data_IF_680336657701
#
_entry.id   IF_680336657701
#
_cell.length_a   1.000
_cell.length_b   1.000
_cell.length_c   1.000
_cell.angle_alpha   90.00
_cell.angle_beta   90.00
_cell.angle_gamma   90.00
#
_symmetry.space_group_name_H-M   'P 1'
#
loop_
_entity.id
_entity.type
_entity.pdbx_description
1 polymer ?
#
# COMPACT_ATOMS: atom_id res chain seq x y z
N UNK A 1 -3.36 -0.54 -26.00
CA UNK A 1 -4.28 -1.26 -25.64
C UNK A 1 -4.39 -1.90 -23.59
N UNK A 2 -5.51 -1.41 -23.18
CA UNK A 2 -4.43 -1.84 -21.69
C UNK A 2 -5.37 -3.29 -21.78
N UNK A 3 -4.48 -4.09 -21.44
CA UNK A 3 -4.56 -5.57 -21.16
C UNK A 3 -5.18 -5.70 -19.97
N UNK A 4 -6.33 -6.40 -19.62
CA UNK A 4 -7.51 -6.91 -18.00
C UNK A 4 -6.94 -8.03 -17.81
N UNK A 5 -5.76 -9.02 -17.84
CA UNK A 5 -6.05 -10.30 -17.97
C UNK A 5 -4.78 -10.70 -16.79
N UNK A 6 -5.06 -9.93 -15.85
CA UNK A 6 -3.80 -10.42 -14.73
C UNK A 6 -4.31 -10.79 -13.57
N UNK A 7 -4.70 -11.60 -12.46
CA UNK A 7 -5.64 -11.78 -11.88
C UNK A 7 -4.44 -11.51 -10.22
N UNK A 8 -4.77 -10.17 -9.68
CA UNK A 8 -3.85 -9.27 -9.07
C UNK A 8 -4.47 -7.95 -9.65
N UNK A 9 -3.86 -6.86 -8.91
CA UNK A 9 -3.99 -5.93 -9.23
C UNK A 9 -2.66 -5.42 -10.46
N UNK A 10 -2.47 -5.52 -11.62
CA UNK A 10 -1.33 -5.79 -12.15
C UNK A 10 -1.91 -5.16 -13.49
N UNK A 11 -1.52 -4.27 -14.13
CA UNK A 11 -2.06 -3.93 -15.49
C UNK A 11 -0.75 -3.18 -16.00
N UNK A 12 -0.62 -3.55 -17.86
CA UNK A 12 0.37 -3.25 -18.50
C UNK A 12 -0.20 -2.05 -19.53
N UNK A 13 0.56 -1.15 -19.53
CA UNK A 13 -0.38 0.08 -21.03
C UNK A 13 0.42 -0.11 -21.87
N UNK A 14 -0.30 -0.21 -22.74
CA UNK A 14 0.64 -0.81 -23.93
C UNK A 14 -0.53 0.05 -25.20
N UNK A 15 -0.12 1.70 -25.41
CA UNK A 15 -0.70 2.61 -26.80
C UNK A 15 0.94 3.15 -26.90
N UNK A 16 2.08 3.01 -26.39
CA UNK A 16 3.26 3.59 -26.62
C UNK A 16 4.07 2.75 -27.14
N UNK A 17 5.53 3.17 -27.27
CA UNK A 17 6.79 2.28 -27.57
C UNK A 17 6.66 1.88 -26.10
N UNK A 18 6.61 2.48 -25.01
CA UNK A 18 7.18 1.98 -23.15
C UNK A 18 5.76 1.21 -22.90
N UNK A 19 6.25 -0.19 -22.11
CA UNK A 19 6.00 -0.91 -21.21
C UNK A 19 5.77 -0.66 -19.56
N UNK A 20 5.00 -0.18 -18.95
CA UNK A 20 4.64 0.11 -17.42
C UNK A 20 3.66 -0.67 -16.51
N UNK A 21 4.61 -1.32 -15.94
CA UNK A 21 3.72 -1.91 -14.87
C UNK A 21 2.94 -0.82 -13.92
N UNK A 22 1.70 -0.82 -12.94
CA UNK A 22 1.15 -0.59 -11.97
C UNK A 22 0.68 -1.58 -11.09
N UNK A 23 1.66 -1.80 -9.94
CA UNK A 23 1.59 -3.17 -8.69
C UNK A 23 1.87 -4.22 -9.21
N UNK A 24 2.77 -5.14 -8.35
CA UNK A 24 2.99 -6.56 -8.70
C UNK A 24 2.91 -7.25 -7.04
N UNK A 25 2.10 -7.54 -7.16
CA UNK A 25 0.97 -8.05 -5.78
C UNK A 25 0.28 -9.83 -6.11
N UNK A 26 0.32 -10.14 -4.69
CA UNK A 26 0.10 -11.08 -4.47
C UNK A 26 -1.55 -11.37 -4.35
N UNK A 27 -2.29 -12.48 -4.52
CA UNK A 27 -3.62 -12.28 -5.03
C UNK A 27 -4.78 -12.83 -3.39
N UNK A 28 -5.16 -11.86 -2.61
CA UNK A 28 -5.36 -12.65 -1.45
C UNK A 28 -6.23 -13.38 -1.45
N UNK A 29 -5.90 -14.79 -1.59
CA UNK A 29 -6.91 -16.17 -1.81
C UNK A 29 -6.75 -17.11 -0.83
N UNK A 30 -7.95 -17.86 -0.43
CA UNK A 30 -7.95 -19.01 0.23
C UNK A 30 -7.40 -19.94 -0.01
N UNK A 31 -7.22 -20.12 -1.66
CA UNK A 31 -6.65 -21.35 -2.00
C UNK A 31 -5.09 -20.84 -2.66
N UNK A 32 -4.38 -21.33 -1.69
CA UNK A 32 -2.87 -21.81 -1.25
C UNK A 32 -2.03 -22.12 -3.54
N UNK A 33 -3.24 -22.14 -3.94
CA UNK A 33 -2.45 -22.46 -5.32
C UNK A 33 -2.54 -21.56 -6.16
N UNK A 34 -3.38 -20.26 -5.93
CA UNK A 34 -3.72 -19.09 -6.87
C UNK A 34 -2.89 -17.96 -5.93
N UNK A 35 -2.28 -18.11 -5.23
CA UNK A 35 -1.69 -16.77 -4.41
C UNK A 35 -0.59 -15.93 -5.29
N UNK A 36 -0.12 -16.88 -6.50
CA UNK A 36 1.07 -16.25 -7.42
C UNK A 36 0.63 -16.08 -8.10
N UNK A 37 0.93 -14.81 -9.17
CA UNK A 37 0.66 -14.27 -10.29
C UNK A 37 1.33 -15.15 -11.08
N UNK A 38 0.80 -15.10 -12.08
CA UNK A 38 1.69 -16.16 -13.48
C UNK A 38 2.14 -15.28 -14.16
N UNK A 39 3.75 -15.14 -14.54
CA UNK A 39 4.39 -13.94 -15.29
C UNK A 39 4.20 -14.40 -17.01
N UNK A 40 3.16 -15.41 -17.36
CA UNK A 40 3.57 -16.05 -18.74
C UNK A 40 2.51 -15.14 -19.37
N UNK A 41 2.28 -14.13 -19.32
CA UNK A 41 1.32 -12.88 -20.47
C UNK A 41 2.81 -13.01 -21.81
N UNK A 42 2.30 -13.19 -22.87
CA UNK A 42 3.09 -12.73 -23.77
C UNK A 42 3.89 -11.47 -23.95
N UNK A 43 3.17 -10.25 -23.50
CA UNK A 43 3.28 -9.14 -22.93
C UNK A 43 4.48 -8.32 -22.21
N UNK A 44 4.28 -9.28 -20.98
CA UNK A 44 5.58 -9.05 -20.14
C UNK A 44 7.12 -9.65 -20.83
N UNK A 45 6.87 -10.76 -21.47
CA UNK A 45 8.37 -11.00 -22.02
C UNK A 45 8.67 -10.55 -23.22
N UNK A 46 9.79 -10.64 -23.42
CA UNK A 46 11.12 -10.91 -21.72
C UNK A 46 11.02 -9.26 -20.97
N UNK A 47 11.20 -9.98 -19.85
CA UNK A 47 10.76 -8.84 -18.30
C UNK A 47 11.94 -7.68 -18.93
N UNK A 48 13.17 -7.39 -19.76
CA UNK A 48 14.14 -6.56 -20.08
C UNK A 48 13.14 -5.20 -21.04
N UNK A 49 11.81 -6.12 -21.77
CA UNK A 49 11.29 -4.96 -22.61
C UNK A 49 10.14 -4.09 -21.45
N UNK A 50 10.03 -4.38 -20.03
CA UNK A 50 9.59 -3.65 -19.02
C UNK A 50 10.50 -1.98 -18.87
N UNK A 51 9.73 -1.10 -18.96
CA UNK A 51 10.55 -0.01 -19.07
C UNK A 51 10.71 0.72 -17.23
N UNK A 52 9.47 0.27 -16.82
CA UNK A 52 9.29 0.80 -15.30
C UNK A 52 8.33 -0.08 -14.64
N UNK A 53 8.29 0.34 -13.41
CA UNK A 53 6.86 -0.40 -12.20
C UNK A 53 7.06 0.75 -11.61
N UNK A 54 5.48 0.89 -11.23
CA UNK A 54 4.83 1.87 -10.34
C UNK A 54 4.09 1.53 -9.22
N UNK A 55 4.51 2.03 -8.16
CA UNK A 55 3.58 1.08 -6.77
C UNK A 55 3.19 2.50 -6.17
N UNK A 56 1.78 1.99 -6.31
CA UNK A 56 0.79 2.80 -5.48
C UNK A 56 0.83 2.81 -4.00
N UNK A 57 1.02 1.74 -3.36
CA UNK A 57 1.15 1.70 -2.28
C UNK A 57 1.67 0.04 -1.77
N UNK A 58 2.30 0.27 -0.31
CA UNK A 58 2.86 -0.94 0.39
C UNK A 58 1.90 -2.36 0.62
N UNK A 59 0.44 -2.47 0.40
CA UNK A 59 -0.32 -3.78 0.94
C UNK A 59 0.46 -4.95 -0.23
N UNK A 60 -0.10 -6.05 0.51
CA UNK A 60 0.88 -7.50 0.03
C UNK A 60 0.31 -7.37 -1.31
N UNK A 61 -1.12 -7.36 -1.91
CA UNK A 61 -1.53 -7.27 -2.97
C UNK A 61 -1.25 -6.24 -4.30
N UNK A 62 -0.23 -5.70 -3.40
CA UNK A 62 0.17 -4.59 -4.41
C UNK A 62 2.22 -4.60 -4.53
N UNK A 63 2.81 -5.38 -4.04
CA UNK A 63 4.01 -5.30 -4.09
C UNK A 63 4.68 -6.62 -3.72
N UNK A 64 4.17 -7.71 -2.81
CA UNK A 64 4.62 -9.01 -2.50
C UNK A 64 5.50 -9.66 -3.88
N UNK A 65 5.01 -9.63 -4.86
CA UNK A 65 5.29 -10.09 -5.71
C UNK A 65 6.61 -9.61 -6.70
N UNK A 66 6.64 -8.56 -6.42
CA UNK A 66 8.01 -7.31 -7.00
C UNK A 66 8.98 -7.92 -6.69
N UNK A 67 9.95 -8.30 -5.77
CA UNK A 67 11.02 -9.18 -5.84
C UNK A 67 11.61 -10.57 -7.05
N UNK A 68 9.88 -10.82 -7.39
CA UNK A 68 10.11 -12.21 -8.14
C UNK A 68 10.60 -11.35 -9.61
N UNK A 69 9.70 -10.48 -10.06
CA UNK A 69 10.40 -10.29 -11.52
C UNK A 69 12.00 -9.77 -11.32
N UNK A 70 12.80 -9.60 -10.52
CA UNK A 70 14.24 -9.25 -10.19
C UNK A 70 14.62 -10.67 -9.83
N UNK A 71 14.26 -11.65 -9.19
CA UNK A 71 14.69 -12.80 -9.45
C UNK A 71 14.57 -13.41 -10.86
N UNK A 72 13.60 -13.35 -11.51
CA UNK A 72 13.88 -13.66 -13.10
C UNK A 72 14.40 -12.82 -14.14
N UNK A 73 14.93 -12.06 -13.99
CA UNK A 73 16.05 -11.01 -14.27
C UNK A 73 15.33 -8.98 -15.01
N UNK A 74 14.58 -8.98 -14.45
CA UNK A 74 14.17 -7.52 -13.93
C UNK A 74 14.76 -6.83 -13.73
N UNK A 75 15.68 -5.30 -14.63
CA UNK A 75 16.62 -4.58 -13.66
C UNK A 75 16.23 -3.36 -14.00
N UNK A 76 15.01 -2.83 -14.26
CA UNK A 76 14.67 -1.71 -14.69
C UNK A 76 14.38 -0.78 -13.19
N UNK A 77 13.30 0.84 -13.15
CA UNK A 77 13.46 1.14 -12.70
C UNK A 77 12.18 0.96 -11.83
N UNK A 78 11.79 0.97 -10.58
CA UNK A 78 10.50 1.24 -9.64
C UNK A 78 10.18 2.22 -8.59
N UNK A 79 9.19 2.71 -9.50
CA UNK A 79 9.31 4.47 -8.60
C UNK A 79 7.80 4.08 -7.55
N UNK A 80 8.27 4.53 -6.44
CA UNK A 80 6.72 4.70 -5.52
C UNK A 80 7.30 6.06 -4.16
N UNK A 81 6.32 6.13 -4.12
CA UNK A 81 6.76 7.04 -2.80
C UNK A 81 7.41 6.49 -1.40
N UNK A 82 8.35 7.11 -0.72
CA UNK A 82 9.46 7.06 0.06
C UNK A 82 8.78 5.85 0.89
N UNK A 83 7.94 6.50 1.94
CA UNK A 83 7.11 5.62 2.61
C UNK A 83 6.79 4.17 2.10
N UNK A 84 6.53 3.91 0.81
CA UNK A 84 5.82 2.71 0.29
C UNK A 84 7.08 2.00 0.41
N UNK A 85 8.22 2.48 -0.05
CA UNK A 85 9.39 1.91 0.00
C UNK A 85 10.00 1.41 1.26
N UNK A 86 9.71 1.84 2.24
CA UNK A 86 10.16 1.36 3.29
C UNK A 86 9.14 0.41 4.06
N UNK A 87 8.00 0.58 4.09
CA UNK A 87 6.62 -0.33 4.39
C UNK A 87 7.03 -1.65 3.43
N UNK A 88 6.89 -1.37 2.07
CA UNK A 88 7.48 -2.74 1.37
C UNK A 88 8.23 -3.61 1.97
N UNK A 89 9.68 -2.90 2.20
CA UNK A 89 10.73 -3.93 2.73
C UNK A 89 10.25 -4.68 3.94
N UNK A 90 9.73 -4.40 4.78
CA UNK A 90 9.02 -4.82 5.87
C UNK A 90 8.17 -5.93 5.59
N UNK A 91 7.46 -5.71 4.58
CA UNK A 91 6.09 -6.81 4.53
C UNK A 91 6.58 -7.51 3.40
N UNK A 92 7.63 -7.44 2.51
CA UNK A 92 8.56 -8.57 1.65
C UNK A 92 9.17 -8.93 2.55
N UNK A 93 9.89 -8.66 3.51
CA UNK A 93 10.52 -9.62 4.59
C UNK A 93 9.67 -10.45 5.58
N UNK A 94 8.74 -10.06 5.60
CA UNK A 94 7.59 -10.78 6.64
C UNK A 94 7.05 -11.85 5.61
N UNK A 95 6.69 -11.38 4.37
CA UNK A 95 6.11 -12.66 3.42
C UNK A 95 6.56 -13.56 4.01
N UNK A 96 8.01 -13.74 3.25
CA UNK A 96 9.53 -14.26 3.48
C UNK A 96 9.43 -15.74 4.70
N UNK A 97 8.89 -14.79 5.88
CA UNK A 97 8.81 -15.98 7.06
C UNK A 97 7.80 -16.27 7.23
N UNK A 98 6.44 -15.68 6.81
CA UNK A 98 4.95 -16.26 6.90
C UNK A 98 5.16 -17.43 6.24
N UNK A 99 5.71 -17.48 4.72
CA UNK A 99 6.23 -18.46 3.60
C UNK A 99 6.76 -19.80 4.70
N UNK A 100 7.55 -19.46 5.20
CA UNK A 100 8.78 -20.40 6.13
C UNK A 100 8.03 -21.07 7.14
N UNK A 101 7.19 -20.15 7.99
CA UNK A 101 6.48 -20.78 9.18
C UNK A 101 5.20 -22.07 8.96
N UNK A 102 4.45 -21.67 7.71
CA UNK A 102 3.87 -22.32 6.88
C UNK A 102 4.05 -23.52 6.00
N UNK A 103 5.37 -23.97 6.39
CA UNK A 103 6.41 -24.86 5.76
C UNK A 103 6.14 -24.98 3.95
N UNK A 104 5.94 -23.77 3.10
CA UNK A 104 5.92 -23.74 1.82
C UNK A 104 7.25 -22.70 1.62
N UNK A 105 8.21 -22.90 0.59
CA UNK A 105 8.50 -22.18 -0.31
C UNK A 105 8.69 -20.66 -0.50
N UNK A 106 9.10 -19.65 -0.06
CA UNK A 106 9.26 -18.38 -0.35
C UNK A 106 9.33 -18.48 -1.82
N UNK A 107 8.88 -17.59 -2.84
CA UNK A 107 8.66 -16.74 -3.86
C UNK A 107 9.69 -16.57 -4.80
N UNK A 108 10.51 -15.82 -3.42
CA UNK A 108 11.99 -14.94 -4.21
C UNK A 108 12.84 -15.28 -2.35
N UNK A 109 13.81 -14.66 -2.06
CA UNK A 109 14.86 -14.51 -1.15
C UNK A 109 15.35 -13.39 -0.29
N UNK A 110 15.81 -13.08 0.56
CA UNK A 110 16.17 -11.49 0.76
C UNK A 110 17.28 -11.05 -0.24
N UNK A 111 17.66 -11.96 -0.72
CA UNK A 111 18.59 -11.25 -1.91
C UNK A 111 18.06 -10.51 -3.40
N UNK A 112 17.37 -10.87 -3.66
CA UNK A 112 16.19 -10.55 -4.34
C UNK A 112 15.22 -8.81 -4.05
N UNK A 113 14.76 -9.43 -2.64
CA UNK A 113 14.50 -7.53 -2.05
C UNK A 113 15.63 -6.96 -1.85
N UNK A 114 16.73 -7.04 -1.76
CA UNK A 114 18.22 -6.25 -1.66
C UNK A 114 18.30 -5.74 -2.86
N UNK A 115 18.11 -6.65 -3.78
CA UNK A 115 18.59 -6.16 -5.23
C UNK A 115 16.98 -5.34 -5.93
N UNK A 116 15.99 -5.39 -5.18
CA UNK A 116 14.92 -4.76 -6.00
C UNK A 116 14.72 -3.08 -5.42
N UNK A 117 15.44 -3.14 -4.02
CA UNK A 117 15.80 -1.50 -3.37
C UNK A 117 16.53 -0.86 -3.79
N UNK A 118 17.68 -1.76 -4.72
CA UNK A 118 18.48 -0.92 -5.62
C UNK A 118 18.36 -0.13 -6.53
N UNK A 119 16.87 -0.63 -7.03
CA UNK A 119 16.09 0.31 -8.11
C UNK A 119 15.15 0.81 -7.90
N UNK A 120 14.75 1.11 -6.68
CA UNK A 120 13.78 2.15 -6.42
C UNK A 120 14.50 3.62 -6.38
N UNK A 121 12.96 4.03 -6.90
CA UNK A 121 13.53 5.41 -7.34
C UNK A 121 12.25 6.39 -6.58
N UNK A 122 12.09 7.15 -5.60
CA UNK A 122 11.76 7.81 -4.78
C UNK A 122 10.76 9.02 -5.74
N UNK A 123 9.70 9.44 -5.43
CA UNK A 123 8.90 10.00 -6.24
C UNK A 123 7.69 11.15 -4.95
N UNK A 124 8.05 12.19 -4.84
CA UNK A 124 7.21 13.03 -3.73
C UNK A 124 5.80 13.02 -4.64
N UNK A 125 4.61 13.48 -3.45
CA UNK A 125 3.64 14.09 -3.81
C UNK A 125 3.18 14.94 -4.74
N UNK A 126 2.61 14.94 -5.96
CA UNK A 126 2.87 15.79 -7.03
C UNK A 126 4.29 16.42 -7.93
N UNK A 127 4.82 15.30 -7.45
CA UNK A 127 6.26 15.49 -8.25
C UNK A 127 5.85 15.01 -9.93
N UNK A 128 6.32 15.73 -10.89
CA UNK A 128 6.30 15.00 -12.25
C UNK A 128 7.63 14.14 -12.78
N UNK A 129 7.35 13.28 -13.04
CA UNK A 129 8.55 12.32 -13.76
C UNK A 129 8.52 11.54 -14.61
N UNK A 130 9.37 11.62 -15.51
CA UNK A 130 10.02 10.71 -16.69
C UNK A 130 9.85 10.21 -16.33
N UNK A 131 8.97 8.30 -16.50
CA UNK A 131 9.74 7.14 -16.47
C UNK A 131 9.55 6.36 -17.51
N UNK A 132 9.59 7.22 -18.49
CA UNK A 132 9.71 6.17 -20.02
C UNK A 132 9.67 7.04 -21.21
N UNK A 133 10.45 7.26 -22.25
CA UNK A 133 10.34 8.05 -23.45
C UNK A 133 9.00 8.67 -23.38
N UNK A 134 8.24 8.12 -23.48
CA UNK A 134 6.51 8.96 -23.92
C UNK A 134 5.55 8.44 -22.66
N UNK A 135 6.31 8.59 -21.12
CA UNK A 135 5.57 8.55 -20.26
C UNK A 135 6.35 9.08 -18.84
N UNK A 136 5.08 10.23 -18.20
CA UNK A 136 5.31 10.93 -17.12
C UNK A 136 4.02 10.58 -16.64
N UNK A 137 4.35 10.66 -15.34
CA UNK A 137 3.75 10.00 -13.89
C UNK A 137 3.73 11.46 -13.07
N UNK A 138 2.72 11.76 -11.99
CA UNK A 138 2.73 11.98 -10.30
C UNK A 138 1.71 10.95 -9.81
N UNK A 139 2.48 11.13 -8.82
CA UNK A 139 1.91 10.60 -7.79
C UNK A 139 1.35 11.68 -6.34
N UNK A 140 -0.07 11.39 -6.33
CA UNK A 140 -0.88 12.17 -5.14
C UNK A 140 -1.56 11.15 -4.30
N UNK A 141 -1.83 12.03 -3.06
CA UNK A 141 -2.17 11.11 -1.43
C UNK A 141 -3.36 10.47 -2.23
N UNK A 142 -3.49 9.11 -1.72
CA UNK A 142 -4.80 7.81 -1.63
C UNK A 142 -5.47 7.97 -0.58
N UNK A 143 -4.89 8.46 0.35
CA UNK A 143 -5.67 8.80 2.09
C UNK A 143 -5.46 7.28 2.27
N UNK A 144 -5.02 6.40 1.69
CA UNK A 144 -5.58 4.88 2.49
C UNK A 144 -4.23 3.99 3.56
N UNK A 145 -2.95 4.38 3.34
CA UNK A 145 -2.09 3.59 3.80
C UNK A 145 -1.08 4.92 4.27
N UNK A 146 -0.13 5.11 4.80
CA UNK A 146 1.22 5.67 4.83
C UNK A 146 2.12 5.37 3.19
N UNK A 147 2.13 7.03 2.80
CA UNK A 147 2.74 6.65 1.57
C UNK A 147 1.43 6.18 0.11
N UNK A 148 0.29 5.68 0.46
CA UNK A 148 -0.76 5.22 -0.10
C UNK A 148 -0.81 6.62 -1.93
N UNK A 149 -0.87 6.23 -2.53
CA UNK A 149 -0.63 7.11 -4.08
C UNK A 149 -1.79 6.34 -5.19
N UNK A 150 -2.79 7.56 -5.52
CA UNK A 150 -2.99 7.27 -7.03
C UNK A 150 -1.99 7.49 -7.96
N UNK A 151 -2.02 7.33 -9.15
CA UNK A 151 -0.86 7.24 -9.84
C UNK A 151 -1.41 8.27 -11.17
N UNK A 152 -1.38 9.43 -11.70
CA UNK A 152 -1.69 10.10 -12.88
C UNK A 152 -0.75 9.95 -13.77
N UNK A 153 -0.78 9.37 -14.94
CA UNK A 153 0.01 8.96 -16.21
C UNK A 153 0.07 9.69 -17.36
N UNK A 154 0.54 10.51 -17.82
CA UNK A 154 0.95 11.36 -19.22
C UNK A 154 1.27 10.23 -20.16
N UNK A 155 1.10 10.20 -21.37
CA UNK A 155 1.14 8.79 -22.28
C UNK A 155 1.08 9.76 -23.31
N UNK A 156 2.26 10.07 -24.21
CA UNK A 156 2.31 10.54 -25.59
C UNK A 156 2.48 11.79 -25.65
N UNK A 157 2.47 12.52 -26.68
CA UNK A 157 2.51 14.14 -26.74
C UNK A 157 1.92 14.14 -28.16
N UNK A 158 1.14 15.70 -28.19
CA UNK A 158 0.48 16.37 -29.05
C UNK A 158 -1.28 15.65 -29.24
N UNK A 159 -1.74 15.00 -30.43
CA UNK A 159 -2.79 14.37 -31.07
C UNK A 159 -2.68 13.45 -30.60
N UNK A 160 -1.68 12.55 -30.16
CA UNK A 160 -1.54 11.11 -29.35
C UNK A 160 -1.63 10.92 -27.89
N UNK A 161 -1.50 12.08 -27.60
CA UNK A 161 -2.12 12.16 -25.78
C UNK A 161 -2.42 11.51 -25.19
N UNK A 162 -2.70 10.70 -24.38
CA UNK A 162 -3.34 9.89 -23.24
C UNK A 162 -3.34 10.25 -22.12
N UNK A 163 -4.37 10.27 -20.99
CA UNK A 163 -4.10 10.55 -19.66
C UNK A 163 -4.97 9.30 -18.72
N UNK A 164 -4.09 8.62 -18.16
CA UNK A 164 -4.61 7.71 -17.31
C UNK A 164 -4.52 7.96 -15.38
N UNK A 165 -5.62 8.04 -15.39
CA UNK A 165 -5.75 8.04 -13.60
C UNK A 165 -5.92 6.86 -13.05
N UNK A 166 -4.77 5.77 -12.69
CA UNK A 166 -5.34 4.50 -11.56
C UNK A 166 -5.16 5.43 -10.24
N UNK A 167 -6.29 4.46 -9.59
CA UNK A 167 -6.68 5.17 -8.22
C UNK A 167 -5.58 4.76 -7.17
N UNK A 168 -5.25 3.16 -7.43
CA UNK A 168 -4.57 2.59 -6.05
C UNK A 168 -5.62 2.23 -5.16
N UNK A 169 -5.70 1.81 -4.18
CA UNK A 169 -6.58 2.11 -3.01
C UNK A 169 -6.95 3.16 -2.29
N UNK A 170 -8.16 3.87 -2.31
CA UNK A 170 -8.43 5.25 -2.02
C UNK A 170 -9.33 5.21 -0.70
N UNK A 171 -8.99 6.07 0.10
CA UNK A 171 -10.11 6.63 1.33
C UNK A 171 -10.43 8.19 0.92
N UNK A 172 -11.38 8.10 0.74
CA UNK A 172 -12.16 9.56 -0.10
C UNK A 172 -12.67 10.27 2.06
N UNK A 173 -12.40 9.95 3.13
CA UNK A 173 -12.57 10.25 4.16
C UNK A 173 -11.19 10.92 4.99
N UNK A 174 -11.08 11.33 5.57
CA UNK A 174 -9.95 12.07 6.55
C UNK A 174 -9.96 11.22 7.83
N UNK A 175 -8.64 10.33 7.79
CA UNK A 175 -8.08 9.90 9.05
C UNK A 175 -7.68 10.23 10.23
N UNK A 176 -7.57 9.22 11.35
CA UNK A 176 -6.59 10.31 12.45
C UNK A 176 -5.19 9.90 12.03
N UNK A 177 -5.24 9.60 11.14
CA UNK A 177 -3.62 9.72 10.05
C UNK A 177 -3.40 9.76 9.01
N UNK A 178 -4.47 9.58 8.31
CA UNK A 178 -4.18 10.89 6.61
C UNK A 178 -5.03 11.54 6.73
N UNK A 179 -4.64 12.29 5.95
CA UNK A 179 -5.62 13.29 4.63
C UNK A 179 -6.48 12.43 3.53
N UNK A 180 -7.80 12.84 3.24
CA UNK A 180 -8.74 12.72 2.33
C UNK A 180 -7.96 12.03 1.03
N UNK A 181 -8.01 11.27 0.33
CA UNK A 181 -7.53 11.22 -1.27
C UNK A 181 -7.57 12.10 -1.49
N UNK A 182 -6.72 12.31 -2.39
CA UNK A 182 -6.79 13.48 -3.41
C UNK A 182 -8.18 13.90 -4.34
N UNK A 183 -8.94 14.68 -4.49
CA UNK A 183 -9.94 14.43 -5.69
C UNK A 183 -9.92 15.45 -7.06
N UNK A 184 -8.49 16.62 -6.96
CA UNK A 184 -8.40 17.22 -7.69
C UNK A 184 -7.16 16.57 -8.90
N UNK A 185 -7.64 16.39 -9.87
CA UNK A 185 -7.00 15.75 -11.06
C UNK A 185 -7.35 16.63 -12.09
N UNK A 186 -6.45 17.07 -13.06
CA UNK A 186 -6.59 17.48 -14.18
C UNK A 186 -7.53 16.34 -15.32
N UNK A 187 -7.93 16.57 -16.58
CA UNK A 187 -8.47 16.01 -17.10
C UNK A 187 -8.13 14.27 -17.38
N UNK A 188 -9.17 13.53 -17.44
CA UNK A 188 -8.10 12.10 -17.28
C UNK A 188 -9.31 11.36 -18.54
N UNK A 189 -8.99 10.34 -19.41
CA UNK A 189 -9.23 10.09 -20.82
C UNK A 189 -9.77 8.75 -20.38
N UNK A 190 -8.68 8.47 -19.29
CA UNK A 190 -9.41 6.65 -18.71
C UNK A 190 -9.21 6.71 -17.51
N UNK A 191 -9.69 6.20 -16.65
CA UNK A 191 -9.77 5.99 -15.24
C UNK A 191 -10.16 4.37 -15.14
N UNK A 192 -8.78 4.05 -13.91
CA UNK A 192 -8.96 3.05 -13.14
C UNK A 192 -9.07 2.85 -11.91
N UNK A 193 -10.16 2.62 -11.46
CA UNK A 193 -10.67 2.63 -9.91
C UNK A 193 -10.91 1.49 -9.47
N UNK A 194 -10.34 1.56 -7.85
CA UNK A 194 -10.88 0.48 -7.29
C UNK A 194 -12.48 0.12 -6.88
N UNK A 195 -12.70 -1.34 -6.23
CA UNK A 195 -14.54 -1.68 -6.15
C UNK A 195 -14.33 -2.26 -4.85
N UNK A 196 -13.35 -2.38 -4.28
CA UNK A 196 -13.33 -3.67 -2.89
C UNK A 196 -14.37 -3.10 -2.30
N UNK A 197 -15.01 -1.92 -1.60
CA UNK A 197 -16.49 -1.68 -1.23
C UNK A 197 -17.62 -1.21 -2.36
N UNK A 198 -17.55 -1.56 -3.66
CA UNK A 198 -18.58 -1.24 -5.12
C UNK A 198 -19.66 -1.82 -5.07
N UNK A 199 -20.03 -2.67 -4.06
CA UNK A 199 -21.18 -3.69 -4.07
C UNK A 199 -22.22 -2.87 -3.23
N UNK A 200 -23.37 -3.18 -3.94
CA UNK A 200 -24.59 -2.13 -3.18
C UNK A 200 -25.22 -2.40 -1.89
N UNK A 201 -24.81 -3.20 -0.83
CA UNK A 201 -24.59 -3.23 0.30
C UNK A 201 -23.22 -3.17 1.04
N UNK A 202 -22.36 -2.48 0.53
CA UNK A 202 -21.31 -1.89 1.19
C UNK A 202 -21.24 -1.33 1.71
N UNK A 203 -21.87 -0.94 3.31
CA UNK A 203 -21.90 0.59 3.80
C UNK A 203 -20.90 0.34 5.01
N UNK A 204 -19.73 1.32 4.76
CA UNK A 204 -18.93 1.46 6.36
C UNK A 204 -19.57 2.11 6.89
N UNK A 205 -19.55 1.84 7.85
CA UNK A 205 -19.91 2.42 9.10
C UNK A 205 -18.92 3.70 9.22
N UNK A 206 -20.00 4.67 10.34
CA UNK A 206 -19.11 6.24 10.39
C UNK A 206 -17.96 6.23 11.45
N UNK A 207 -16.42 6.60 10.94
CA UNK A 207 -15.87 6.39 11.53
C UNK A 207 -15.80 6.84 13.18
N UNK A 208 -16.06 7.87 13.33
CA UNK A 208 -16.92 8.36 14.75
C UNK A 208 -17.45 7.28 15.61
N UNK A 209 -18.40 6.14 14.83
CA UNK A 209 -19.13 5.57 15.81
C UNK A 209 -18.10 4.30 16.15
N UNK A 210 -17.58 4.07 15.20
CA UNK A 210 -16.49 2.90 15.28
C UNK A 210 -15.47 2.74 16.16
N UNK A 211 -14.67 4.21 16.26
CA UNK A 211 -13.85 4.77 16.96
C UNK A 211 -14.74 4.98 18.62
N UNK A 212 -15.78 4.87 18.88
CA UNK A 212 -16.74 5.01 20.27
C UNK A 212 -16.93 3.61 20.31
N UNK A 213 -16.91 2.63 19.53
CA UNK A 213 -17.45 1.25 19.19
C UNK A 213 -16.18 0.39 20.60
N UNK A 214 -15.12 1.10 19.72
CA UNK A 214 -13.65 0.60 20.36
C UNK A 214 -13.56 1.18 21.25
N UNK A 215 -13.74 2.18 22.33
CA UNK A 215 -13.27 3.20 23.33
C UNK A 215 -13.82 2.77 24.33
N UNK A 216 -15.62 2.26 23.72
CA UNK A 216 -16.56 1.32 24.69
C UNK A 216 -16.02 -0.36 24.72
N UNK A 217 -15.80 -0.93 24.28
CA UNK A 217 -15.03 -1.97 24.50
C UNK A 217 -13.96 -1.75 25.39
N UNK A 218 -12.92 -1.05 25.27
CA UNK A 218 -11.93 -0.82 26.30
C UNK A 218 -12.12 -0.68 27.74
N UNK A 219 -13.55 0.39 27.87
CA UNK A 219 -13.76 0.70 29.14
C UNK A 219 -14.50 -0.48 29.60
N UNK A 220 -15.18 -1.63 28.63
CA UNK A 220 -15.97 -2.73 29.47
C UNK A 220 -14.66 -3.80 29.59
N UNK A 221 -13.74 -4.04 29.06
CA UNK A 221 -12.53 -4.71 29.66
C UNK A 221 -12.50 -3.85 30.65
N UNK A 222 -11.69 -3.06 31.07
CA UNK A 222 -11.28 -2.32 31.92
C UNK A 222 -12.23 -2.77 32.97
N UNK A 223 -13.60 -2.26 33.05
CA UNK A 223 -14.45 -2.83 33.96
C UNK A 223 -14.49 -4.39 34.73
N UNK A 224 -14.03 -4.85 33.64
CA UNK A 224 -14.31 -6.30 34.25
C UNK A 224 -12.80 -7.24 34.94
N UNK A 225 -11.52 -5.90 34.60
CA UNK A 225 -10.34 -6.79 34.56
C UNK A 225 -9.93 -7.65 33.48
N UNK A 226 -10.59 -7.79 32.56
CA UNK A 226 -10.93 -8.50 30.85
C UNK A 226 -9.43 -8.10 30.72
N UNK A 227 -9.56 -8.76 29.55
CA UNK A 227 -8.63 -8.54 27.89
C UNK A 227 -8.96 -7.98 26.52
N UNK A 228 -8.85 -7.71 25.71
CA UNK A 228 -8.87 -7.38 24.70
C UNK A 228 -7.98 -8.30 23.78
N UNK A 229 -8.11 -9.23 23.02
CA UNK A 229 -7.55 -9.45 21.64
C UNK A 229 -8.21 -8.60 20.21
N UNK A 230 -7.17 -8.18 19.86
CA UNK A 230 -7.04 -6.62 18.99
C UNK A 230 -6.82 -7.14 17.62
N UNK A 231 -6.69 -8.55 16.17
CA UNK A 231 -6.18 -8.46 15.35
C UNK A 231 -6.44 -7.94 14.53
N UNK A 232 -5.40 -6.66 13.99
CA UNK A 232 -5.42 -5.84 13.02
C UNK A 232 -3.97 -5.82 11.95
N UNK A 233 -4.55 -5.24 11.06
CA UNK A 233 -3.12 -4.89 10.00
C UNK A 233 -2.18 -4.57 10.51
N UNK A 234 -0.92 -4.45 10.49
CA UNK A 234 0.35 -3.87 10.82
C UNK A 234 0.38 -2.90 10.20
N UNK A 235 -0.04 -2.28 9.44
CA UNK A 235 0.20 -0.88 8.39
C UNK A 235 -1.31 -0.23 8.20
N UNK A 236 -1.19 0.82 8.92
CA UNK A 236 -2.68 1.77 9.31
C UNK A 236 -3.92 1.54 10.34
N UNK A 237 -4.40 0.14 9.78
CA UNK A 237 -5.75 -0.25 11.12
C UNK A 237 -4.88 -0.23 12.52
N UNK A 238 -3.70 -1.02 12.89
CA UNK A 238 -3.17 -1.06 13.82
C UNK A 238 -2.93 0.73 14.49
N UNK A 239 -2.60 1.30 13.97
CA UNK A 239 -1.90 2.91 14.28
C UNK A 239 -3.12 4.11 14.48
N UNK A 240 -4.30 3.48 13.64
CA UNK A 240 -5.31 3.96 13.92
C UNK A 240 -6.47 3.60 15.21
N UNK A 241 -6.21 2.52 15.92
CA UNK A 241 -6.58 1.44 17.09
C UNK A 241 -5.64 2.23 18.24
N UNK A 242 -4.49 2.34 17.89
CA UNK A 242 -3.82 2.90 18.98
C UNK A 242 -4.01 4.36 19.13
N UNK A 243 -4.51 5.10 18.37
CA UNK A 243 -4.45 6.64 18.55
C UNK A 243 -6.07 6.73 19.53
N UNK A 244 -6.86 5.50 18.87
CA UNK A 244 -8.11 5.68 19.64
C UNK A 244 -8.23 5.40 20.69
N UNK A 245 -7.50 4.41 21.76
CA UNK A 245 -7.19 3.88 22.87
C UNK A 245 -6.25 5.17 23.43
N UNK A 246 -5.27 6.22 22.66
CA UNK A 246 -4.81 7.24 23.11
C UNK A 246 -5.36 8.33 23.42
N UNK A 247 -6.89 8.48 22.77
CA UNK A 247 -7.46 9.58 22.88
C UNK A 247 -8.64 9.08 24.26
N UNK A 248 -9.05 7.66 24.46
CA UNK A 248 -9.35 7.72 25.18
C UNK A 248 -8.96 7.98 26.80
N UNK A 249 -7.61 7.66 26.84
CA UNK A 249 -6.93 7.64 27.87
C UNK A 249 -6.53 9.23 28.36
N UNK A 250 -6.44 9.66 26.87
CA UNK A 250 -6.37 11.51 27.29
C UNK A 250 -7.75 12.44 27.47
N UNK A 251 -8.89 11.64 27.30
CA UNK A 251 -9.95 12.35 28.37
C UNK A 251 -10.49 11.81 30.03
N UNK A 252 -9.32 11.06 29.92
CA UNK A 252 -9.64 10.37 31.53
C UNK A 252 -10.91 9.53 32.14
N UNK A 253 -11.30 9.13 31.15
CA UNK A 253 -12.54 8.32 31.31
C UNK A 253 -11.76 7.19 31.71
N UNK A 254 -10.68 6.51 31.61
CA UNK A 254 -10.06 5.26 31.81
C UNK A 254 -8.51 5.39 32.10
N UNK A 255 -8.24 5.12 33.70
CA UNK A 255 -6.78 4.70 33.80
C UNK A 255 -6.11 4.28 32.51
N UNK A 256 -4.88 5.02 31.73
CA UNK A 256 -4.02 4.29 31.27
C UNK A 256 -3.83 2.56 31.26
N UNK A 257 -3.58 2.00 30.65
CA UNK A 257 -3.56 0.26 30.44
C UNK A 257 -2.17 -0.11 29.84
N UNK A 258 -1.84 -0.96 30.32
CA UNK A 258 -0.51 -1.44 29.03
C UNK A 258 -1.14 -2.33 27.91
N UNK A 259 -0.69 -1.84 26.67
CA UNK A 259 -0.77 -2.75 25.34
C UNK A 259 0.07 -2.92 25.07
N UNK A 260 -0.14 -4.30 24.56
CA UNK A 260 0.78 -4.81 23.58
C UNK A 260 0.92 -4.99 22.67
N UNK A 261 2.21 -4.91 21.74
CA UNK A 261 2.10 -4.97 20.59
C UNK A 261 2.84 -6.25 20.04
N UNK A 262 2.59 -6.72 18.87
CA UNK A 262 2.68 -8.04 18.33
C UNK A 262 2.80 -8.03 17.14
N UNK A 263 3.98 -8.71 16.42
CA UNK A 263 3.89 -8.76 14.88
C UNK A 263 5.05 -7.90 14.26
N UNK A 264 4.16 -7.28 13.43
CA UNK A 264 5.04 -5.79 12.60
C UNK A 264 4.76 -4.74 13.36
N UNK A 265 3.99 -4.52 14.03
CA UNK A 265 3.16 -3.47 14.54
C UNK A 265 4.06 -2.18 14.75
N UNK A 266 5.11 -2.63 15.59
CA UNK A 266 6.11 -2.04 16.40
C UNK A 266 7.00 -1.75 15.41
N UNK A 267 7.66 -1.99 14.70
CA UNK A 267 8.36 -1.68 13.18
C UNK A 267 7.58 -0.52 12.20
N UNK A 268 6.07 -0.76 11.68
CA UNK A 268 5.51 -0.32 11.46
C UNK A 268 5.05 0.86 11.55
N UNK A 269 4.91 1.11 13.01
CA UNK A 269 4.32 2.72 13.65
C UNK A 269 5.63 3.19 14.00
N UNK A 270 7.16 2.37 14.16
CA UNK A 270 8.21 3.57 14.42
C UNK A 270 8.80 4.30 12.43
N UNK A 271 8.30 3.55 11.20
CA UNK A 271 8.13 4.03 10.36
C UNK A 271 7.18 4.98 10.25
N UNK A 272 6.10 4.93 10.73
CA UNK A 272 5.42 6.02 10.69
C UNK A 272 5.10 7.22 11.90
N UNK A 273 6.43 6.84 12.63
CA UNK A 273 6.83 7.97 13.78
C UNK A 273 8.32 8.85 12.93
N UNK A 274 8.49 8.02 11.83
CA UNK A 274 10.37 8.50 11.51
C UNK A 274 10.28 10.49 11.25
N UNK A 275 10.38 11.29 11.19
CA UNK A 275 10.52 12.71 11.38
C UNK A 275 11.23 13.06 9.77
N UNK A 276 12.58 11.96 9.00
CA UNK A 276 12.90 12.18 8.17
C UNK A 276 12.03 12.09 7.00
N UNK A 277 11.47 11.46 6.99
CA UNK A 277 10.71 11.58 5.50
C UNK A 277 9.21 12.01 5.26
N UNK A 278 8.23 12.30 6.41
CA UNK A 278 6.65 12.38 6.95
C UNK A 278 5.95 13.40 7.49
N UNK A 279 6.37 14.58 6.57
CA UNK A 279 5.95 16.31 7.29
C UNK A 279 4.46 16.20 8.18
N UNK A 280 3.81 15.49 8.10
CA UNK A 280 2.26 15.46 8.25
C UNK A 280 1.77 14.92 9.53
N UNK A 281 2.62 13.48 10.53
CA UNK A 281 2.26 12.56 11.37
C UNK A 281 3.09 13.28 12.72
N UNK A 282 2.50 13.73 13.70
CA UNK A 282 3.02 13.68 15.06
C UNK A 282 2.08 12.38 15.30
N UNK A 283 2.79 11.41 15.38
CA UNK A 283 2.02 9.85 16.54
C UNK A 283 2.66 10.51 18.00
N UNK A 284 1.83 10.30 18.87
CA UNK A 284 2.20 10.49 20.27
C UNK A 284 3.46 9.95 20.84
N UNK A 285 4.87 10.35 20.51
CA UNK A 285 6.10 9.50 20.88
C UNK A 285 5.92 8.79 22.72
N UNK A 286 4.98 8.93 23.42
CA UNK A 286 4.90 8.17 24.38
C UNK A 286 3.64 6.99 24.60
N UNK A 287 3.48 6.09 23.73
CA UNK A 287 2.85 4.69 23.71
C UNK A 287 4.20 4.19 23.98
N UNK A 288 4.81 3.77 25.34
CA UNK A 288 6.06 3.33 26.25
C UNK A 288 5.43 1.79 25.66
N UNK A 289 6.10 1.30 24.99
CA UNK A 289 6.08 -0.33 24.80
C UNK A 289 6.65 -1.13 26.08
#
# INVERSE_FOLDING_TARGET
>A
EIGSSLVGSEMCIRDSESKVLVDVGAKPTVNKNEIQPFFNAPELLPLDNIDAVVLTHAHVDHIAMLPVLFRYGYRGPVYCTPPTRDLMTLLQIDYIKVAQAEGTDPPYSKADIQECIKHVVDIGYGEKTDIAPDIKISMENAGHILGSSSVYMHIGEGSHEHRLLFSGDIKYEKSWLFDAAAVRFPKADTLVIESTYGGPQDFQPNRTDATHEIQDLVKLAVSRSGKIFCPVFAVGRSQEVMLAIDQLFKSGEVSPITVWLDGMISEATAIHASPVSYTHLTLPTRLMV
#
